data_IF_582294946035
#
_entry.id   IF_582294946035
#
_cell.length_a   1.000
_cell.length_b   1.000
_cell.length_c   1.000
_cell.angle_alpha   90.00
_cell.angle_beta   90.00
_cell.angle_gamma   90.00
#
_symmetry.space_group_name_H-M   'P 1'
#
loop_
_entity.id
_entity.type
_entity.pdbx_description
1 polymer ?
#
# COMPACT_ATOMS: atom_id res chain seq x y z
N UNK A 1 5.50 -17.72 -2.01
CA UNK A 1 4.72 -16.64 -1.45
C UNK A 1 5.81 -15.64 -0.38
N UNK A 2 7.23 -14.82 -1.23
CA UNK A 2 8.10 -14.45 -0.98
C UNK A 2 8.88 -13.07 -1.53
N UNK A 3 7.60 -12.53 -1.95
CA UNK A 3 7.79 -11.45 -2.52
C UNK A 3 7.90 -9.71 -1.50
N UNK A 4 7.58 -9.85 -0.70
CA UNK A 4 7.46 -8.29 -0.11
C UNK A 4 8.31 -8.32 0.45
N UNK A 5 9.42 -8.31 1.01
CA UNK A 5 10.48 -7.96 1.77
C UNK A 5 11.24 -7.37 0.29
N UNK A 6 11.86 -8.37 -0.88
CA UNK A 6 12.99 -7.31 -1.61
C UNK A 6 11.78 -6.63 -2.80
N UNK A 7 10.84 -6.58 -2.40
CA UNK A 7 10.09 -5.60 -3.34
C UNK A 7 9.90 -3.97 -2.50
N UNK A 8 9.55 -4.43 -1.32
CA UNK A 8 9.50 -3.19 -0.25
C UNK A 8 11.01 -2.60 -0.04
N UNK A 9 12.03 -3.57 -0.56
CA UNK A 9 13.65 -2.60 -0.50
C UNK A 9 14.21 -2.30 -1.53
N UNK A 10 13.43 -2.47 -2.78
CA UNK A 10 13.69 -1.84 -4.11
C UNK A 10 12.57 -0.45 -4.34
N UNK A 11 11.56 -0.64 -3.66
CA UNK A 11 10.56 0.90 -3.19
C UNK A 11 11.55 1.89 -2.72
N UNK A 12 11.98 1.25 -1.32
CA UNK A 12 12.85 1.96 -0.34
C UNK A 12 13.83 2.59 -1.04
N UNK A 13 14.64 1.65 -1.68
CA UNK A 13 15.90 2.26 -2.76
C UNK A 13 15.71 3.44 -3.93
N UNK A 14 14.41 3.00 -4.58
CA UNK A 14 13.79 4.18 -5.39
C UNK A 14 13.24 5.41 -4.87
N UNK A 15 12.64 5.39 -3.15
CA UNK A 15 12.22 6.62 -2.85
C UNK A 15 13.42 7.48 -2.26
N UNK A 16 14.49 7.09 -1.77
CA UNK A 16 15.66 7.39 -1.77
C UNK A 16 16.12 7.79 -2.72
N UNK A 17 16.50 7.57 -3.91
CA UNK A 17 16.69 8.03 -5.05
C UNK A 17 16.37 9.01 -5.86
N UNK A 18 14.95 9.26 -5.98
CA UNK A 18 13.97 9.70 -6.69
C UNK A 18 13.97 11.37 -5.90
N UNK A 19 13.07 10.79 -4.18
CA UNK A 19 12.36 11.82 -3.43
C UNK A 19 13.81 12.12 -2.29
N UNK A 20 14.73 11.54 -2.24
CA UNK A 20 15.65 11.96 -1.50
C UNK A 20 15.41 11.70 0.16
N UNK A 21 14.47 10.71 0.32
CA UNK A 21 14.14 10.20 1.63
C UNK A 21 14.81 9.39 2.40
N UNK A 22 15.40 9.00 3.24
CA UNK A 22 16.15 8.37 4.64
C UNK A 22 14.94 7.08 4.87
N UNK A 23 16.05 5.99 5.14
CA UNK A 23 14.96 4.72 5.00
C UNK A 23 13.81 4.96 6.23
N UNK A 24 13.95 5.88 7.24
CA UNK A 24 12.74 5.88 7.91
C UNK A 24 11.76 6.46 7.66
N UNK A 25 11.61 7.30 6.39
CA UNK A 25 10.86 7.92 5.77
C UNK A 25 10.34 7.54 5.18
N UNK A 26 10.26 6.43 4.68
CA UNK A 26 10.16 5.29 4.04
C UNK A 26 8.83 4.33 4.83
N UNK A 27 9.72 4.46 5.83
CA UNK A 27 9.13 3.30 6.39
C UNK A 27 7.76 3.51 7.38
N UNK A 28 7.71 5.07 7.41
CA UNK A 28 6.53 5.88 8.36
C UNK A 28 5.68 6.30 7.41
N UNK A 29 5.64 6.20 5.98
CA UNK A 29 5.05 6.36 4.68
C UNK A 29 3.86 5.40 4.41
N UNK A 30 2.63 5.39 4.16
CA UNK A 30 1.57 4.65 3.92
C UNK A 30 1.73 4.16 2.37
N UNK A 31 1.31 3.27 2.29
CA UNK A 31 1.54 2.93 0.75
C UNK A 31 0.65 4.00 0.05
N UNK A 32 -0.19 4.68 0.11
CA UNK A 32 -1.30 5.36 -1.04
C UNK A 32 -0.06 7.11 -0.94
N UNK A 33 0.46 7.33 0.62
CA UNK A 33 1.32 8.34 -0.01
C UNK A 33 2.63 7.84 -0.69
N UNK A 34 3.16 6.77 -0.54
CA UNK A 34 4.57 6.16 -1.95
C UNK A 34 3.68 6.52 -2.99
N UNK A 35 2.68 5.79 -3.33
CA UNK A 35 2.16 5.94 -4.77
C UNK A 35 1.86 7.41 -5.33
N UNK A 36 1.67 8.07 -4.15
CA UNK A 36 1.29 9.66 -4.50
C UNK A 36 2.80 10.18 -5.12
N UNK A 37 3.40 9.85 -4.22
CA UNK A 37 4.96 11.01 -4.12
C UNK A 37 5.67 10.26 -5.78
N UNK A 38 5.64 8.87 -5.91
CA UNK A 38 5.62 8.17 -7.15
C UNK A 38 4.73 8.73 -8.44
N UNK A 39 4.25 9.90 -8.09
CA UNK A 39 3.37 9.85 -9.47
C UNK A 39 2.11 8.81 -9.94
N UNK A 40 2.27 7.26 -9.07
CA UNK A 40 1.66 6.16 -9.64
C UNK A 40 0.04 6.09 -9.29
N UNK A 41 0.05 7.01 -8.45
CA UNK A 41 -1.93 7.31 -8.58
C UNK A 41 -2.38 8.01 -10.25
N UNK A 42 -2.56 6.89 -10.84
CA UNK A 42 -3.55 7.30 -12.28
C UNK A 42 -4.88 7.48 -12.20
N UNK A 43 -5.45 8.84 -12.56
CA UNK A 43 -6.91 8.55 -12.13
C UNK A 43 -7.56 7.18 -12.68
N UNK A 44 -8.37 6.20 -11.38
CA UNK A 44 -8.87 4.89 -11.46
C UNK A 44 -8.35 4.31 -11.42
N UNK A 45 -6.43 4.58 -10.65
CA UNK A 45 -6.19 2.98 -9.81
C UNK A 45 -6.32 2.88 -8.58
N UNK A 46 -7.10 3.62 -7.86
CA UNK A 46 -7.44 3.25 -6.32
C UNK A 46 -8.42 2.12 -6.72
N UNK A 47 -7.92 1.20 -6.31
CA UNK A 47 -8.47 -0.07 -5.79
C UNK A 47 -9.58 0.35 -4.97
N UNK A 48 -11.01 -0.21 -5.33
CA UNK A 48 -12.04 0.34 -4.67
C UNK A 48 -11.69 -0.37 -2.98
N UNK A 49 -11.09 0.62 -2.29
CA UNK A 49 -11.22 -0.38 -0.84
C UNK A 49 -12.40 -1.05 0.17
N UNK A 50 -12.14 -1.84 0.97
CA UNK A 50 -12.81 -2.61 1.39
C UNK A 50 -14.25 -1.10 1.40
N UNK A 51 -15.31 -1.94 0.98
CA UNK A 51 -16.74 -1.65 0.70
C UNK A 51 -17.16 -1.58 1.99
N UNK A 52 -18.33 -0.92 2.51
CA UNK A 52 -19.43 -1.71 3.41
C UNK A 52 -19.91 -3.15 3.36
N UNK A 53 -20.35 -3.41 1.72
CA UNK A 53 -21.19 -4.75 1.43
C UNK A 53 -19.95 -5.74 1.41
N UNK A 54 -18.92 -5.60 1.42
CA UNK A 54 -17.80 -6.61 1.75
C UNK A 54 -17.13 -6.44 3.04
N UNK A 55 -17.31 -5.28 3.91
CA UNK A 55 -17.22 -5.63 5.22
C UNK A 55 -18.40 -6.54 6.20
N UNK A 56 -19.48 -6.17 5.36
CA UNK A 56 -20.50 -7.07 5.77
C UNK A 56 -20.90 -8.34 5.67
N UNK A 57 -20.40 -8.79 4.67
CA UNK A 57 -19.78 -10.40 4.32
C UNK A 57 -19.10 -11.45 4.99
N UNK A 58 -17.62 -10.46 5.32
CA UNK A 58 -16.87 -10.52 6.25
C UNK A 58 -17.39 -10.89 7.60
N UNK A 59 -18.02 -10.38 8.37
CA UNK A 59 -18.96 -10.31 9.47
C UNK A 59 -19.81 -11.83 9.59
N UNK A 60 -20.56 -11.40 8.62
CA UNK A 60 -21.71 -12.69 8.24
C UNK A 60 -21.07 -14.02 8.11
N UNK A 61 -20.07 -14.17 7.79
CA UNK A 61 -19.05 -15.53 7.83
C UNK A 61 -18.14 -15.72 9.08
N UNK A 62 -17.74 -14.72 10.02
CA UNK A 62 -16.92 -14.80 11.16
C UNK A 62 -18.38 -15.57 12.42
N UNK A 63 -19.37 -14.69 12.03
CA UNK A 63 -20.61 -15.09 13.20
C UNK A 63 -21.34 -16.68 13.19
N UNK A 64 -20.80 -17.28 12.17
CA UNK A 64 -21.40 -18.59 11.88
C UNK A 64 -20.72 -19.51 12.41
N UNK A 65 -20.01 -19.81 12.90
CA UNK A 65 -18.81 -20.38 13.70
C UNK A 65 -19.21 -20.69 15.08
#
# INVERSE_FOLDING_TARGET
MSRFAPTALALCGLAARSLGWRPHEFWAATPAELATSLGLLAPGAADPGLDRQALKRLMEHDNGR
#
